data_IF_579766561847
#
_entry.id   IF_579766561847
#
_cell.length_a   1.000
_cell.length_b   1.000
_cell.length_c   1.000
_cell.angle_alpha   90.00
_cell.angle_beta   90.00
_cell.angle_gamma   90.00
#
_symmetry.space_group_name_H-M   'P 1'
#
loop_
_entity.id
_entity.type
_entity.pdbx_description
1 polymer ?
#
# COMPACT_ATOMS: atom_id res chain seq x y z
N UNK A 1 -4.78 12.50 15.40
CA UNK A 1 -4.72 13.02 14.04
C UNK A 1 -3.92 12.92 13.41
N UNK A 2 -3.40 12.09 12.06
CA UNK A 2 -2.19 12.57 11.39
C UNK A 2 -1.83 13.53 10.57
N UNK A 3 -0.51 13.13 11.13
CA UNK A 3 0.07 14.59 10.73
C UNK A 3 1.43 14.57 9.78
N UNK A 4 1.72 14.73 8.85
CA UNK A 4 2.95 14.74 7.62
C UNK A 4 4.08 15.35 8.70
N UNK A 5 4.29 16.25 9.10
CA UNK A 5 5.51 16.64 9.37
C UNK A 5 5.87 16.06 10.98
N UNK A 6 4.82 15.82 11.38
CA UNK A 6 5.57 14.90 12.74
C UNK A 6 6.09 13.39 11.81
N UNK A 7 5.30 12.93 10.44
CA UNK A 7 5.76 11.80 10.65
C UNK A 7 7.27 12.12 9.39
N UNK A 8 7.73 13.22 9.01
CA UNK A 8 9.01 13.33 8.59
C UNK A 8 10.01 13.54 9.27
N UNK A 9 10.03 13.31 10.60
CA UNK A 9 10.98 13.23 12.15
C UNK A 9 10.81 11.65 12.22
N UNK A 10 9.67 11.66 12.32
CA UNK A 10 9.46 9.49 11.87
C UNK A 10 10.13 8.57 11.20
N UNK A 11 10.23 9.34 9.67
CA UNK A 11 11.01 9.23 8.75
C UNK A 11 12.34 9.16 8.67
N UNK A 12 12.76 10.56 9.27
CA UNK A 12 14.24 10.38 9.29
C UNK A 12 14.70 9.58 10.46
N UNK A 13 14.17 9.07 11.60
CA UNK A 13 14.74 8.38 12.60
C UNK A 13 15.00 7.15 12.70
N UNK A 14 13.76 6.89 11.84
CA UNK A 14 13.30 5.11 11.33
C UNK A 14 13.07 4.66 10.43
N UNK A 15 12.88 5.14 9.37
CA UNK A 15 13.38 4.48 8.21
C UNK A 15 14.24 5.27 6.57
N UNK A 16 14.80 6.40 6.70
CA UNK A 16 15.77 6.78 6.01
C UNK A 16 16.98 6.14 5.96
N UNK A 17 17.71 5.46 6.37
CA UNK A 17 18.87 4.53 6.55
C UNK A 17 18.61 3.66 5.35
N UNK A 18 17.42 2.88 5.10
CA UNK A 18 16.87 1.91 4.58
C UNK A 18 16.81 2.69 3.29
N UNK A 19 15.34 3.24 3.48
CA UNK A 19 14.46 3.21 2.40
C UNK A 19 14.99 5.01 1.62
N UNK A 20 15.63 5.45 2.20
CA UNK A 20 16.54 6.39 1.38
C UNK A 20 16.09 7.90 1.92
N UNK A 21 16.67 9.58 1.65
CA UNK A 21 16.65 10.36 2.38
C UNK A 21 15.05 11.10 1.33
N UNK A 22 14.96 10.33 0.43
CA UNK A 22 13.99 10.87 -0.52
C UNK A 22 13.40 9.67 -0.99
N UNK A 23 13.30 8.82 0.14
CA UNK A 23 12.05 7.18 -0.04
C UNK A 23 12.61 6.49 -1.54
N UNK A 24 13.55 6.77 -2.02
CA UNK A 24 13.44 6.09 -3.24
C UNK A 24 14.11 4.70 -2.98
N UNK A 25 14.39 4.52 -2.23
CA UNK A 25 15.33 2.88 -1.59
C UNK A 25 16.43 1.91 -2.23
N UNK A 26 16.40 1.25 -2.19
CA UNK A 26 17.95 0.36 -2.78
C UNK A 26 17.86 -0.44 -3.91
N UNK A 27 17.83 -0.31 -5.08
CA UNK A 27 17.75 -1.21 -6.22
C UNK A 27 18.82 -1.58 -6.60
N UNK A 28 18.44 -2.76 -7.19
CA UNK A 28 19.45 -3.87 -7.60
C UNK A 28 20.00 -3.79 -8.65
N UNK A 29 21.80 -3.51 -8.66
CA UNK A 29 22.29 -3.67 -9.66
C UNK A 29 22.13 -4.94 -10.80
N UNK A 30 22.60 -4.40 -12.08
CA UNK A 30 22.40 -5.83 -13.39
C UNK A 30 23.29 -6.71 -13.07
N UNK A 31 22.58 -7.94 -13.53
CA UNK A 31 21.55 -8.52 -13.85
C UNK A 31 20.49 -8.38 -13.42
N UNK A 32 20.62 -8.39 -12.09
CA UNK A 32 19.18 -8.55 -11.08
C UNK A 32 18.52 -7.61 -10.77
N UNK A 33 16.98 -7.84 -11.08
CA UNK A 33 16.30 -7.00 -11.45
C UNK A 33 15.36 -6.53 -9.75
N UNK A 34 14.74 -5.50 -9.77
CA UNK A 34 13.72 -5.25 -8.36
C UNK A 34 15.15 -4.29 -7.81
N UNK A 35 14.47 -4.47 -6.28
CA UNK A 35 14.99 -3.60 -5.22
C UNK A 35 15.02 -4.50 -4.46
N UNK A 36 16.54 -4.26 -3.21
CA UNK A 36 16.74 -4.48 -2.03
C UNK A 36 15.97 -3.93 -1.23
N UNK A 37 16.15 -2.71 -0.89
CA UNK A 37 15.14 -1.62 0.03
C UNK A 37 13.48 -0.84 -0.89
N UNK A 38 12.87 -1.58 -0.81
CA UNK A 38 12.08 -1.12 -1.81
C UNK A 38 11.77 0.91 -1.74
N UNK A 39 11.26 1.76 -2.90
CA UNK A 39 11.14 2.73 -2.67
C UNK A 39 9.49 3.14 -2.34
N UNK A 40 9.43 3.72 -1.46
CA UNK A 40 8.51 4.36 -0.51
C UNK A 40 7.40 5.13 -1.14
N UNK A 41 7.73 5.73 -2.34
CA UNK A 41 7.04 7.28 -3.33
C UNK A 41 8.14 7.28 -4.67
N UNK A 42 7.43 8.13 -5.41
CA UNK A 42 8.24 8.48 -6.84
C UNK A 42 7.86 7.42 -7.66
N UNK A 43 8.32 7.73 -9.07
CA UNK A 43 7.45 6.84 -10.12
C UNK A 43 7.90 5.01 -10.17
N UNK A 44 9.27 5.01 -9.28
CA UNK A 44 9.14 3.34 -9.07
C UNK A 44 8.64 2.16 -7.51
N UNK A 45 7.61 3.13 -6.82
CA UNK A 45 6.85 2.78 -6.17
C UNK A 45 5.51 2.68 -6.24
N UNK A 46 4.04 2.51 -5.13
CA UNK A 46 3.10 1.52 -6.00
C UNK A 46 2.33 3.13 -5.96
N UNK A 47 1.15 3.06 -6.85
CA UNK A 47 0.19 4.02 -7.37
C UNK A 47 -0.99 4.04 -6.17
N UNK A 48 -1.35 5.23 -6.74
CA UNK A 48 -2.23 5.93 -5.70
C UNK A 48 -3.69 5.17 -5.55
N UNK A 49 -3.90 3.94 -6.37
CA UNK A 49 -5.05 3.27 -6.27
C UNK A 49 -4.57 1.91 -5.77
N UNK A 50 -3.37 1.87 -5.18
CA UNK A 50 -2.84 0.36 -4.55
C UNK A 50 -3.03 0.53 -2.96
N UNK A 51 -3.65 -0.12 -2.13
CA UNK A 51 -4.05 -0.47 -0.69
C UNK A 51 -3.12 0.44 0.20
N UNK A 52 -1.77 0.59 0.01
CA UNK A 52 -0.81 1.15 0.69
C UNK A 52 -0.64 2.64 0.41
N UNK A 53 -1.73 2.95 -0.96
CA UNK A 53 -1.69 4.77 -0.74
C UNK A 53 -3.19 4.35 0.22
N UNK A 54 -3.58 3.92 0.85
CA UNK A 54 -4.64 4.25 2.00
C UNK A 54 -4.39 4.38 2.60
N UNK A 55 -4.36 5.41 3.86
CA UNK A 55 -3.11 5.45 5.06
C UNK A 55 -3.62 4.89 6.25
N UNK A 56 -5.12 3.84 6.63
CA UNK A 56 -5.23 3.12 7.85
C UNK A 56 -4.80 1.96 7.29
N UNK A 57 -4.63 1.49 6.04
CA UNK A 57 -3.76 -0.16 5.73
C UNK A 57 -2.57 0.51 5.88
N UNK A 58 -1.75 1.72 5.29
CA UNK A 58 -0.22 2.07 5.58
C UNK A 58 0.27 1.96 7.13
N UNK A 59 -0.48 2.42 7.88
CA UNK A 59 -0.01 2.90 9.02
C UNK A 59 0.05 1.23 9.84
N UNK A 60 -1.22 0.46 9.58
CA UNK A 60 -1.14 -0.70 10.45
C UNK A 60 -0.34 -1.97 9.96
N UNK A 61 0.13 -1.66 9.00
CA UNK A 61 1.44 -2.15 7.88
C UNK A 61 2.72 -1.32 8.96
N UNK A 62 3.23 -0.59 8.95
CA UNK A 62 4.17 0.12 9.09
C UNK A 62 4.51 -0.44 10.64
N UNK A 63 3.39 -0.08 11.80
CA UNK A 63 3.20 -0.25 12.86
C UNK A 63 3.71 -2.25 13.17
N UNK A 64 2.72 -2.98 12.57
CA UNK A 64 3.30 -4.28 12.46
C UNK A 64 4.57 -4.81 11.63
N UNK A 65 5.14 -4.33 11.10
CA UNK A 65 6.20 -4.75 10.01
C UNK A 65 7.73 -3.98 9.89
N UNK A 66 7.59 -2.82 10.54
CA UNK A 66 8.58 -1.74 9.97
C UNK A 66 9.25 -1.20 11.86
N UNK A 67 10.31 -0.90 12.02
CA UNK A 67 11.50 -1.43 11.06
C UNK A 67 11.40 -2.51 10.93
N UNK A 68 12.89 -3.25 10.06
CA UNK A 68 12.96 -4.63 9.67
C UNK A 68 13.16 -5.23 11.36
N UNK A 69 13.10 -6.67 11.32
CA UNK A 69 12.58 -7.34 12.74
C UNK A 69 12.01 -7.01 14.07
N UNK A 70 11.15 -6.14 13.53
CA UNK A 70 9.54 -5.92 14.12
C UNK A 70 8.68 -6.53 14.18
N UNK A 71 7.99 -7.27 15.02
CA UNK A 71 6.29 -7.90 15.23
C UNK A 71 5.27 -7.14 15.58
N UNK A 72 4.14 -7.62 15.05
CA UNK A 72 2.85 -6.36 15.62
C UNK A 72 3.02 -6.87 17.39
N UNK A 73 3.49 -8.15 17.71
CA UNK A 73 3.36 -8.07 19.23
C UNK A 73 4.25 -7.26 19.87
N UNK A 74 5.20 -6.31 19.46
CA UNK A 74 6.49 -5.61 19.90
C UNK A 74 6.42 -4.27 19.26
N UNK A 75 5.55 -3.48 18.63
CA UNK A 75 6.08 -2.69 17.81
C UNK A 75 6.75 -1.40 18.36
N UNK A 76 7.39 -0.97 17.73
CA UNK A 76 8.47 0.02 17.92
C UNK A 76 8.23 1.61 18.02
N UNK A 77 7.03 2.05 17.01
CA UNK A 77 6.79 2.64 16.95
C UNK A 77 5.02 2.78 17.52
N UNK A 78 5.00 3.47 18.19
CA UNK A 78 3.93 4.18 18.65
C UNK A 78 3.04 4.41 17.29
N UNK A 79 1.26 3.75 18.26
CA UNK A 79 0.21 4.40 17.26
C UNK A 79 0.32 5.39 16.12
N UNK A 80 0.50 6.40 17.32
CA UNK A 80 -0.03 8.28 16.35
C UNK A 80 1.73 7.93 15.35
N UNK A 81 2.87 7.64 15.87
CA UNK A 81 4.05 7.55 15.00
C UNK A 81 4.33 6.68 13.81
N UNK A 82 3.31 5.57 14.07
CA UNK A 82 2.66 4.81 12.25
C UNK A 82 2.12 5.51 11.29
N UNK A 83 0.57 6.27 12.28
CA UNK A 83 -0.21 6.83 11.51
C UNK A 83 0.47 8.17 10.80
N UNK A 84 1.06 9.28 11.32
CA UNK A 84 2.29 10.22 11.31
C UNK A 84 3.33 9.90 9.78
N UNK A 85 4.01 8.98 10.13
CA UNK A 85 4.94 8.20 9.04
C UNK A 85 4.16 8.22 7.83
N UNK A 86 3.72 7.31 7.97
CA UNK A 86 2.28 6.63 7.14
C UNK A 86 1.77 8.19 6.68
N UNK A 87 1.00 8.97 6.85
CA UNK A 87 0.47 10.38 6.03
C UNK A 87 1.88 10.98 5.90
N UNK A 88 2.67 11.22 6.24
CA UNK A 88 4.04 11.50 5.48
C UNK A 88 4.22 10.47 4.37
N UNK A 89 4.41 9.45 4.09
CA UNK A 89 4.92 8.66 2.88
C UNK A 89 3.84 8.91 2.28
N UNK A 90 2.21 8.69 2.04
CA UNK A 90 1.36 8.96 1.29
C UNK A 90 1.41 10.47 0.70
N UNK A 91 1.66 11.25 1.67
CA UNK A 91 1.26 12.69 0.48
C UNK A 91 3.15 13.01 -0.04
N UNK A 92 3.71 12.30 -0.26
CA UNK A 92 4.70 12.37 -1.42
C UNK A 92 3.99 12.04 -2.50
N UNK A 93 5.09 12.29 -4.04
CA UNK A 93 4.40 11.71 -5.08
C UNK A 93 4.57 10.47 -5.85
N UNK A 94 3.36 9.77 -5.79
CA UNK A 94 3.18 8.94 -6.26
C UNK A 94 2.28 8.51 -7.58
N UNK A 95 2.82 7.32 -8.75
CA UNK A 95 2.30 7.40 -9.93
C UNK A 95 0.70 7.22 -9.66
N UNK A 96 0.01 7.60 -10.86
CA UNK A 96 -1.47 7.96 -10.62
C UNK A 96 -2.22 6.38 -10.62
N UNK A 97 -3.06 6.33 -10.47
CA UNK A 97 -3.95 4.77 -10.60
C UNK A 97 -4.17 4.51 -11.77
N UNK A 98 -4.37 3.56 -12.63
CA UNK A 98 -4.77 3.24 -13.99
C UNK A 98 -6.30 3.71 -13.57
N UNK A 99 -7.10 4.12 -14.63
CA UNK A 99 -8.59 4.00 -14.65
C UNK A 99 -8.94 2.49 -14.47
N UNK A 100 -10.57 2.66 -13.46
CA UNK A 100 -11.15 2.01 -13.32
C UNK A 100 -11.16 0.85 -14.87
N UNK A 101 -11.11 -0.27 -14.98
CA UNK A 101 -11.55 -1.43 -16.29
C UNK A 101 -13.39 -0.95 -16.31
N UNK A 102 -13.60 -0.05 -17.56
CA UNK A 102 -15.14 -0.42 -17.54
C UNK A 102 -15.64 -1.69 -17.18
N UNK A 103 -16.90 -1.55 -16.35
CA UNK A 103 -17.71 -2.74 -16.29
C UNK A 103 -18.16 -3.71 -17.26
N UNK A 104 -17.92 -4.83 -17.23
CA UNK A 104 -17.73 -5.36 -17.98
C UNK A 104 -20.15 -5.47 -18.33
N UNK A 105 -20.38 -5.82 -19.37
CA UNK A 105 -21.77 -5.95 -19.65
C UNK A 105 -22.14 -7.27 -18.93
N UNK A 106 -23.06 -7.14 -17.88
CA UNK A 106 -23.50 -8.18 -17.32
C UNK A 106 -24.18 -9.74 -18.15
N UNK A 107 -23.52 -10.64 -17.73
CA UNK A 107 -24.13 -11.53 -18.52
C UNK A 107 -25.56 -12.07 -18.31
N UNK A 108 -26.53 -11.87 -19.14
CA UNK A 108 -27.69 -11.85 -18.90
C UNK A 108 -28.28 -12.98 -18.25
N UNK A 109 -28.03 -13.26 -17.11
CA UNK A 109 -28.72 -14.69 -16.92
C UNK A 109 -30.13 -14.91 -17.22
N UNK A 110 -30.18 -16.31 -18.28
CA UNK A 110 -31.25 -16.30 -18.88
C UNK A 110 -31.95 -16.94 -18.56
N UNK A 111 -33.17 -16.81 -17.78
CA UNK A 111 -34.50 -17.16 -17.59
C UNK A 111 -34.84 -18.25 -18.54
N UNK A 112 -34.50 -20.00 -17.81
CA UNK A 112 -35.51 -21.70 -18.28
C UNK A 112 -36.48 -21.49 -17.94
N UNK A 113 -37.56 -21.92 -18.72
CA UNK A 113 -38.77 -22.02 -17.98
C UNK A 113 -38.86 -23.42 -16.83
N UNK A 114 -39.77 -23.31 -15.93
CA UNK A 114 -40.78 -23.86 -14.88
C UNK A 114 -41.48 -25.02 -16.29
N UNK A 115 -41.42 -26.12 -15.84
CA UNK A 115 -42.43 -27.06 -16.63
C UNK A 115 -42.49 -28.22 -15.70
N UNK A 116 -43.98 -28.40 -15.18
CA UNK A 116 -44.20 -29.21 -14.06
C UNK A 116 -45.29 -30.35 -14.71
N UNK A 117 -46.65 -31.29 -14.84
CA UNK A 117 -45.68 -32.64 -15.15
C UNK A 117 -46.54 -33.02 -16.01
N UNK A 118 -46.52 -34.42 -16.59
CA UNK A 118 -47.60 -34.92 -17.34
C UNK A 118 -47.13 -36.30 -17.04
N UNK A 119 -48.40 -37.35 -15.96
CA UNK A 119 -48.91 -37.99 -15.79
C UNK A 119 -50.23 -38.41 -16.59
N UNK A 120 -50.56 -39.91 -17.52
CA UNK A 120 -50.52 -40.84 -16.29
C UNK A 120 -50.16 -42.34 -16.65
#
# INVERSE_FOLDING_TARGET
MPDSRRGLAVYAQHCASCHGQNGQGERKQPPNVGYYVPPLWGEGSFNGGAGMGQLFYAASFIRANMPTGVDYRTPTLTVQEAWDVAAYMISNPHPIAPPEPEPEPAAEEGAGEEEAPAAP
#
